data_IF_308379069429
#
_entry.id   IF_308379069429
#
_cell.length_a   1.000
_cell.length_b   1.000
_cell.length_c   1.000
_cell.angle_alpha   90.00
_cell.angle_beta   90.00
_cell.angle_gamma   90.00
#
_symmetry.space_group_name_H-M   'P 1'
#
loop_
_entity.id
_entity.type
_entity.pdbx_description
1 polymer ?
#
# COMPACT_ATOMS: atom_id res chain seq x y z
N UNK A 1 15.46 8.98 -15.32
CA UNK A 1 14.57 7.98 -15.68
C UNK A 1 14.55 7.01 -14.26
N UNK A 2 13.77 6.63 -13.82
CA UNK A 2 13.98 5.37 -12.62
C UNK A 2 14.37 4.19 -13.21
N UNK A 3 14.85 3.32 -12.49
CA UNK A 3 15.08 2.06 -12.71
C UNK A 3 14.08 1.60 -13.01
N UNK A 4 14.11 0.19 -14.76
CA UNK A 4 12.33 -0.43 -14.26
C UNK A 4 12.34 -1.42 -13.40
N UNK A 5 11.11 -0.97 -12.70
CA UNK A 5 10.78 -2.23 -11.47
C UNK A 5 9.08 -2.44 -11.62
N UNK A 6 8.40 -3.18 -10.85
CA UNK A 6 6.84 -3.07 -10.10
C UNK A 6 7.06 -3.88 -8.84
N UNK A 7 5.97 -3.76 -7.88
CA UNK A 7 5.86 -3.99 -6.85
C UNK A 7 7.06 -3.55 -5.33
N UNK A 8 7.65 -2.45 -5.89
CA UNK A 8 8.45 -1.53 -5.36
C UNK A 8 7.53 -0.51 -4.24
N UNK A 9 8.35 -0.47 -3.41
CA UNK A 9 7.60 0.62 -2.18
C UNK A 9 7.72 2.15 -2.60
N UNK A 10 7.60 3.30 -2.50
CA UNK A 10 7.79 4.82 -2.23
C UNK A 10 7.43 5.43 -1.20
N UNK A 11 7.99 6.52 -0.40
CA UNK A 11 7.90 7.18 0.45
C UNK A 11 8.12 8.56 0.35
N UNK A 12 7.18 9.53 0.70
CA UNK A 12 7.69 10.60 0.98
C UNK A 12 8.73 10.84 1.96
N UNK A 13 9.85 11.60 1.44
CA UNK A 13 11.28 11.70 2.86
C UNK A 13 10.58 13.28 3.36
N UNK A 14 10.79 13.72 4.54
CA UNK A 14 10.75 14.87 5.15
C UNK A 14 11.46 16.32 5.01
N UNK A 15 12.65 16.02 3.80
CA UNK A 15 12.90 16.53 2.61
C UNK A 15 12.54 16.84 1.66
N UNK A 16 10.90 16.22 1.20
CA UNK A 16 10.22 16.49 0.33
C UNK A 16 10.58 15.69 -0.88
N UNK A 17 12.00 14.74 -0.92
CA UNK A 17 11.66 14.00 -2.12
C UNK A 17 11.15 12.64 -1.51
N UNK A 18 11.00 11.74 -3.18
CA UNK A 18 10.47 10.39 -2.80
C UNK A 18 11.49 9.33 -3.15
N UNK A 19 11.88 8.64 -1.72
CA UNK A 19 12.29 7.12 -1.83
C UNK A 19 11.54 6.27 -2.77
N UNK A 20 12.42 5.87 -3.77
CA UNK A 20 11.56 4.27 -3.91
C UNK A 20 12.78 3.52 -4.05
N UNK A 21 12.39 2.18 -3.61
CA UNK A 21 13.29 0.89 -2.92
C UNK A 21 12.23 -0.36 -3.16
N UNK A 22 13.28 -1.27 -3.33
CA UNK A 22 13.13 -2.60 -4.04
C UNK A 22 12.27 -2.80 -5.31
N UNK A 23 11.61 -4.00 -5.20
CA UNK A 23 10.68 -4.41 -6.13
C UNK A 23 11.29 -5.23 -6.97
N UNK A 24 10.72 -5.55 -8.62
CA UNK A 24 11.19 -7.10 -9.25
C UNK A 24 11.55 -6.19 -10.20
N UNK A 25 12.74 -7.07 -11.15
CA UNK A 25 12.80 -6.85 -12.67
C UNK A 25 13.48 -8.10 -13.32
N UNK A 26 12.48 -8.29 -14.14
CA UNK A 26 12.88 -9.99 -14.69
C UNK A 26 12.73 -10.58 -13.66
N UNK A 27 12.83 -12.08 -13.28
CA UNK A 27 12.86 -12.65 -12.17
C UNK A 27 13.39 -12.72 -10.61
N UNK A 28 14.29 -11.07 -10.78
CA UNK A 28 15.01 -11.07 -9.69
C UNK A 28 14.54 -10.20 -8.61
N UNK A 29 15.00 -10.02 -7.92
CA UNK A 29 14.27 -8.73 -6.82
C UNK A 29 15.54 -7.55 -6.68
N UNK A 30 15.41 -6.61 -6.44
CA UNK A 30 16.11 -5.60 -6.28
C UNK A 30 16.59 -4.85 -4.84
N UNK A 31 17.84 -4.31 -4.46
CA UNK A 31 18.06 -4.20 -3.73
C UNK A 31 18.45 -2.82 -3.48
N UNK A 32 18.16 -2.14 -4.83
CA UNK A 32 18.27 -0.43 -5.47
C UNK A 32 16.98 0.08 -4.90
N UNK A 33 18.02 1.22 -4.39
CA UNK A 33 17.08 2.49 -4.08
C UNK A 33 17.23 3.80 -4.74
N UNK A 34 16.14 4.77 -4.81
CA UNK A 34 16.66 6.14 -6.20
C UNK A 34 16.29 6.74 -5.02
N UNK A 35 15.82 8.03 -5.52
CA UNK A 35 15.53 9.37 -5.21
C UNK A 35 14.89 9.86 -6.22
N UNK A 36 13.71 10.22 -5.86
CA UNK A 36 13.14 11.83 -6.62
C UNK A 36 12.88 12.92 -6.48
N UNK A 37 14.00 13.80 -7.07
CA UNK A 37 14.01 15.11 -6.49
C UNK A 37 12.52 15.98 -6.92
N UNK A 38 11.61 16.42 -6.48
CA UNK A 38 10.45 16.82 -7.31
C UNK A 38 10.74 18.98 -7.69
N UNK A 39 11.84 19.13 -6.80
CA UNK A 39 12.39 20.48 -7.57
C UNK A 39 13.02 20.31 -8.61
N UNK A 40 13.95 19.32 -8.89
CA UNK A 40 14.50 19.38 -10.14
C UNK A 40 14.11 18.21 -11.30
N UNK A 41 12.43 17.55 -11.14
CA UNK A 41 12.32 16.58 -11.96
C UNK A 41 13.72 15.51 -11.89
N UNK A 42 14.32 15.08 -11.14
CA UNK A 42 15.39 14.27 -11.62
C UNK A 42 15.47 13.15 -10.55
N UNK A 43 15.88 11.88 -11.04
CA UNK A 43 16.22 11.14 -10.45
C UNK A 43 17.71 10.59 -10.41
N UNK A 44 17.92 10.21 -8.97
CA UNK A 44 19.52 9.83 -8.80
C UNK A 44 19.18 8.77 -7.86
N UNK A 45 20.47 7.56 -7.83
CA UNK A 45 20.31 7.02 -7.17
C UNK A 45 21.35 7.32 -5.53
N UNK A 46 20.94 6.18 -4.26
CA UNK A 46 20.78 6.79 -3.47
C UNK A 46 21.21 4.86 -3.04
N UNK A 47 21.53 4.99 -1.36
CA UNK A 47 22.11 4.00 -0.64
C UNK A 47 21.39 2.45 -1.12
N UNK A 48 21.58 1.76 -0.77
CA UNK A 48 21.32 0.15 -1.31
C UNK A 48 20.83 -0.75 -0.48
N UNK A 49 19.54 -1.57 -0.22
CA UNK A 49 19.63 -2.62 1.04
C UNK A 49 21.03 -3.46 0.77
N UNK A 50 20.91 -3.95 2.07
CA UNK A 50 21.34 -5.16 2.23
C UNK A 50 21.11 -6.37 1.50
N UNK A 51 19.79 -6.60 1.27
CA UNK A 51 19.30 -7.91 0.52
C UNK A 51 18.07 -7.18 -0.09
N UNK A 52 17.97 -7.78 -1.38
CA UNK A 52 17.28 -7.51 -2.66
C UNK A 52 15.49 -7.90 -1.86
N UNK A 53 14.86 -7.24 -2.24
CA UNK A 53 13.04 -7.57 -1.41
C UNK A 53 11.68 -6.73 -2.83
N UNK A 54 11.15 -7.07 -3.05
CA UNK A 54 9.72 -6.92 -3.24
C UNK A 54 8.33 -7.33 -2.38
N UNK A 55 7.22 -6.86 -3.07
CA UNK A 55 6.35 -7.43 -1.97
C UNK A 55 5.87 -6.91 -0.33
N UNK A 56 7.37 -5.98 -0.37
CA UNK A 56 7.30 -5.38 1.34
C UNK A 56 6.81 -3.99 1.34
N UNK A 57 6.56 -3.82 2.56
CA UNK A 57 6.18 -2.29 2.97
C UNK A 57 7.65 -1.16 3.28
N UNK A 58 7.66 0.07 3.04
CA UNK A 58 7.93 1.13 3.45
C UNK A 58 7.21 2.14 4.14
N UNK A 59 8.34 2.41 4.77
CA UNK A 59 7.04 2.76 6.43
C UNK A 59 8.30 4.45 7.18
N UNK A 60 7.65 5.63 6.45
CA UNK A 60 8.52 6.78 7.24
C UNK A 60 8.21 7.01 8.91
N UNK A 61 9.45 6.57 9.12
CA UNK A 61 9.23 7.14 10.78
C UNK A 61 9.36 8.29 11.23
N UNK A 62 8.86 8.59 12.75
CA UNK A 62 8.94 9.85 12.86
C UNK A 62 10.16 10.46 13.27
N UNK A 63 11.22 9.61 13.37
CA UNK A 63 12.64 10.45 13.66
C UNK A 63 13.49 10.77 11.96
N UNK A 64 12.84 10.57 10.81
CA UNK A 64 13.24 11.09 9.56
C UNK A 64 13.48 9.94 8.79
N UNK A 65 13.46 8.67 9.43
CA UNK A 65 14.40 7.41 8.51
C UNK A 65 12.66 6.59 8.07
N UNK A 66 13.46 5.85 6.96
CA UNK A 66 12.37 5.43 6.60
C UNK A 66 12.64 3.43 6.77
N UNK A 67 11.92 2.70 6.94
CA UNK A 67 11.79 1.44 7.55
C UNK A 67 11.37 0.49 6.40
N UNK A 68 12.10 0.09 5.88
CA UNK A 68 12.06 -1.47 4.37
C UNK A 68 11.74 -2.96 5.83
N UNK A 69 10.29 -3.13 5.35
CA UNK A 69 9.41 -3.95 5.96
C UNK A 69 9.28 -5.40 5.41
N UNK A 70 10.07 -6.68 5.68
CA UNK A 70 9.89 -8.09 5.42
C UNK A 70 9.74 -7.89 3.96
N UNK A 71 9.12 -8.46 3.24
CA UNK A 71 8.56 -8.86 1.74
C UNK A 71 9.58 -10.28 1.16
N UNK A 72 9.70 -10.30 0.25
CA UNK A 72 9.61 -11.57 -0.69
C UNK A 72 11.32 -11.40 -1.45
N UNK A 73 12.60 -12.41 -0.64
CA UNK A 73 13.86 -12.35 -1.76
C UNK A 73 13.67 -12.80 -2.81
N UNK A 74 14.70 -13.54 -3.27
CA UNK A 74 15.32 -13.82 -4.35
C UNK A 74 14.86 -15.86 -4.95
N UNK A 75 14.98 -16.29 -3.43
CA UNK A 75 14.48 -17.48 -2.95
C UNK A 75 13.44 -17.71 -1.18
N UNK A 76 13.69 -16.98 -0.88
CA UNK A 76 13.25 -17.03 0.88
C UNK A 76 12.33 -16.09 0.72
N UNK A 77 12.02 -15.70 2.10
CA UNK A 77 10.99 -14.77 2.68
C UNK A 77 12.26 -13.75 3.47
N UNK A 78 11.80 -12.83 3.55
CA UNK A 78 12.78 -11.16 4.22
C UNK A 78 11.99 -11.36 5.50
N UNK A 79 12.38 -11.61 6.50
CA UNK A 79 12.00 -11.06 7.88
C UNK A 79 12.77 -10.02 8.57
N UNK A 80 14.15 -9.78 7.83
CA UNK A 80 14.46 -8.82 7.95
C UNK A 80 14.24 -7.29 7.78
N UNK A 81 14.63 -5.82 8.49
CA UNK A 81 13.91 -5.14 8.31
C UNK A 81 15.08 -4.03 8.21
N UNK A 82 15.31 -3.21 7.92
CA UNK A 82 16.44 -2.24 7.57
C UNK A 82 15.98 -0.82 7.67
N UNK A 83 16.99 -0.19 8.10
CA UNK A 83 16.38 2.02 8.02
C UNK A 83 17.43 2.16 7.19
N UNK A 84 16.76 3.18 6.27
CA UNK A 84 16.94 3.93 5.57
C UNK A 84 17.29 5.34 6.26
N UNK A 85 18.71 6.46 6.07
CA UNK A 85 18.80 7.34 6.65
C UNK A 85 19.00 8.19 5.55
N UNK A 86 18.04 9.71 5.45
CA UNK A 86 18.35 10.62 4.40
C UNK A 86 19.29 11.55 4.24
N UNK A 87 19.57 11.51 5.78
CA UNK A 87 20.80 12.62 5.90
C UNK A 87 22.34 12.04 5.58
N UNK A 88 22.31 10.63 5.43
CA UNK A 88 23.71 9.51 5.11
C UNK A 88 23.33 9.12 3.85
N UNK A 89 22.18 8.81 2.91
CA UNK A 89 22.14 7.66 2.23
C UNK A 89 22.66 6.46 2.56
N UNK A 90 22.44 6.32 3.87
CA UNK A 90 22.81 4.73 4.34
C UNK A 90 21.64 3.90 4.92
N UNK A 91 21.75 2.29 4.49
CA UNK A 91 21.34 1.75 4.95
C UNK A 91 21.29 0.85 6.37
N UNK A 92 20.60 0.66 7.09
CA UNK A 92 21.30 -0.24 8.32
C UNK A 92 20.38 -0.91 8.84
N UNK A 93 20.81 -2.37 9.34
CA UNK A 93 20.15 -3.58 9.55
C UNK A 93 19.38 -3.07 10.85
N UNK A 94 17.99 -3.54 11.24
CA UNK A 94 17.63 -3.22 12.69
C UNK A 94 16.52 -4.66 12.87
N UNK A 95 16.18 -4.90 14.07
CA UNK A 95 14.92 -5.92 14.61
C UNK A 95 14.72 -6.64 13.49
N UNK A 96 14.04 -7.92 13.67
CA UNK A 96 13.38 -9.09 12.72
C UNK A 96 12.52 -9.28 12.94
N UNK A 97 11.46 -9.03 12.27
CA UNK A 97 10.08 -9.71 12.31
C UNK A 97 10.19 -11.16 12.87
N UNK A 98 8.92 -11.35 13.76
CA UNK A 98 8.91 -12.76 14.66
C UNK A 98 8.44 -13.81 13.17
N UNK A 99 7.51 -12.86 12.79
CA UNK A 99 6.70 -14.22 11.82
C UNK A 99 7.50 -13.85 10.20
N UNK A 100 8.07 -14.15 9.13
CA UNK A 100 8.58 -13.94 8.14
C UNK A 100 7.10 -13.81 7.06
N UNK A 101 7.24 -12.36 6.25
CA UNK A 101 6.10 -11.83 5.87
C UNK A 101 6.09 -11.06 4.18
N UNK A 102 5.03 -11.35 3.40
CA UNK A 102 5.50 -10.43 2.15
C UNK A 102 3.60 -10.41 1.96
N UNK A 103 3.44 -9.34 1.16
CA UNK A 103 2.12 -8.80 1.18
C UNK A 103 1.22 -8.43 2.00
N UNK A 104 2.01 -8.38 3.02
CA UNK A 104 1.15 -7.96 4.47
C UNK A 104 1.18 -5.85 4.36
N UNK A 105 0.46 -5.53 5.35
CA UNK A 105 0.30 -4.06 5.56
C UNK A 105 1.19 -3.49 6.46
N UNK A 106 1.56 -2.36 6.58
CA UNK A 106 1.80 -1.58 7.65
C UNK A 106 1.94 -0.41 7.39
N UNK A 107 1.72 0.29 8.99
CA UNK A 107 1.16 1.74 8.86
C UNK A 107 2.03 2.52 10.19
N UNK A 108 2.61 3.63 10.47
CA UNK A 108 3.11 4.50 11.17
C UNK A 108 1.97 4.35 12.34
N UNK A 109 1.89 4.02 13.74
CA UNK A 109 1.04 4.62 14.68
C UNK A 109 1.49 5.65 15.20
N UNK A 110 0.12 6.84 15.61
CA UNK A 110 0.33 7.86 16.69
C UNK A 110 1.63 7.72 17.44
N UNK A 111 1.78 6.63 18.44
CA UNK A 111 2.13 6.53 19.26
C UNK A 111 3.89 6.27 18.77
N UNK A 112 4.04 6.00 17.86
CA UNK A 112 5.66 6.02 16.80
C UNK A 112 5.88 4.73 16.89
N UNK A 113 4.55 3.78 17.25
CA UNK A 113 5.38 2.21 16.43
C UNK A 113 5.20 2.26 15.37
N UNK A 114 5.03 1.01 14.89
CA UNK A 114 4.71 0.37 13.57
C UNK A 114 3.76 -0.93 13.71
N UNK A 115 2.57 -0.63 13.04
CA UNK A 115 2.38 -2.17 13.39
C UNK A 115 2.21 -2.53 11.80
N UNK A 116 2.42 -3.82 11.62
CA UNK A 116 2.44 -4.65 10.40
C UNK A 116 0.99 -6.26 10.84
N UNK A 117 0.26 -6.45 9.67
CA UNK A 117 -0.78 -7.19 9.69
C UNK A 117 -0.97 -8.16 8.56
N UNK A 118 -1.55 -9.17 8.41
CA UNK A 118 -1.43 -9.84 7.15
C UNK A 118 -0.19 -10.94 6.67
N UNK A 119 -0.44 -10.65 5.25
CA UNK A 119 0.54 -10.89 4.49
C UNK A 119 0.31 -12.75 4.49
N UNK A 120 1.28 -13.08 3.54
CA UNK A 120 1.72 -14.60 3.87
C UNK A 120 3.57 -15.07 4.22
N UNK A 121 3.42 -16.14 4.72
CA UNK A 121 4.65 -16.54 5.36
C UNK A 121 5.04 -18.23 4.53
N UNK A 122 4.32 -18.26 3.26
CA UNK A 122 4.36 -19.65 2.48
C UNK A 122 4.78 -19.11 0.87
N UNK A 123 5.65 -20.10 0.26
CA UNK A 123 5.84 -19.69 -0.78
C UNK A 123 5.06 -19.29 -1.76
N UNK A 124 4.43 -20.60 -2.14
CA UNK A 124 2.97 -20.67 -2.69
C UNK A 124 2.44 -19.28 -2.01
N UNK A 125 1.94 -18.49 -2.63
CA UNK A 125 0.94 -17.63 -2.79
C UNK A 125 -0.37 -17.75 -2.23
N UNK A 126 -0.88 -18.73 -2.52
CA UNK A 126 -2.06 -19.34 -2.68
C UNK A 126 -2.41 -20.64 -1.14
N UNK A 127 -1.06 -20.78 -0.34
CA UNK A 127 -0.86 -22.00 0.34
C UNK A 127 -1.38 -21.81 1.71
N UNK A 128 -1.38 -20.01 2.28
CA UNK A 128 -1.87 -19.57 3.23
C UNK A 128 -1.71 -18.04 3.36
N UNK A 129 -2.59 -17.42 3.91
CA UNK A 129 -2.69 -16.22 4.71
C UNK A 129 -2.78 -16.12 6.44
N UNK A 130 -1.43 -14.69 6.81
CA UNK A 130 -1.86 -14.69 8.16
C UNK A 130 -2.49 -14.08 8.63
N UNK A 131 -2.73 -13.90 9.85
CA UNK A 131 -3.74 -13.53 10.70
C UNK A 131 -3.31 -12.88 11.86
N UNK A 132 -1.59 -12.83 11.81
CA UNK A 132 -1.21 -12.46 12.83
C UNK A 132 -0.41 -10.77 12.51
N UNK A 133 -0.08 -10.36 13.68
CA UNK A 133 -0.19 -8.49 13.81
C UNK A 133 1.03 -8.61 14.66
N UNK A 134 2.20 -7.84 14.16
CA UNK A 134 3.40 -7.40 14.96
C UNK A 134 4.06 -5.88 15.07
N UNK A 135 4.45 -5.61 16.18
CA UNK A 135 4.41 -3.90 15.97
C UNK A 135 6.20 -3.96 16.62
N UNK A 136 6.63 -2.80 15.86
CA UNK A 136 8.07 -2.61 15.42
C UNK A 136 8.10 -1.39 16.44
N UNK A 137 9.35 -1.40 17.46
CA UNK A 137 9.39 -0.36 18.25
C UNK A 137 11.01 0.50 17.75
N UNK A 138 10.58 1.83 17.09
CA UNK A 138 11.59 2.54 16.15
C UNK A 138 13.16 2.57 16.94
N UNK A 139 12.58 3.12 18.17
CA UNK A 139 13.90 3.44 19.55
C UNK A 139 14.35 2.08 19.94
N UNK A 140 13.91 0.81 19.93
CA UNK A 140 14.87 -0.28 20.36
C UNK A 140 15.33 -1.17 19.00
N UNK A 141 14.23 -1.12 18.13
CA UNK A 141 14.73 -2.13 16.94
C UNK A 141 13.65 -3.09 17.26
N UNK A 142 13.03 -3.15 18.51
CA UNK A 142 12.55 -4.77 18.27
C UNK A 142 10.99 -5.05 18.35
N UNK A 143 10.80 -6.19 17.52
CA UNK A 143 9.35 -6.40 16.93
C UNK A 143 8.94 -7.29 18.18
N UNK A 144 7.35 -7.28 18.66
CA UNK A 144 6.77 -7.99 19.18
C UNK A 144 5.39 -8.57 18.89
N UNK A 145 4.92 -9.34 19.07
CA UNK A 145 3.29 -9.93 18.97
C UNK A 145 2.76 -8.83 19.72
N UNK A 146 1.40 -8.51 18.74
CA UNK A 146 0.31 -7.69 19.19
C UNK A 146 -0.94 -8.78 18.47
N UNK A 147 -1.85 -8.44 19.15
CA UNK A 147 -3.39 -9.00 19.06
C UNK A 147 -3.69 -9.74 17.04
N UNK A 148 -4.30 -10.71 17.06
CA UNK A 148 -4.77 -11.06 15.80
C UNK A 148 -5.90 -10.69 15.33
N UNK A 149 -5.79 -10.48 13.99
CA UNK A 149 -7.20 -10.19 13.25
C UNK A 149 -8.34 -11.76 13.30
N UNK A 150 -9.32 -12.32 12.81
CA UNK A 150 -9.98 -13.21 12.60
C UNK A 150 -10.09 -14.13 11.83
N UNK A 151 -9.88 -12.99 10.69
CA UNK A 151 -9.49 -14.40 9.27
C UNK A 151 -8.08 -13.67 8.97
N UNK A 152 -7.14 -14.75 8.44
CA UNK A 152 -5.54 -14.17 7.64
C UNK A 152 -6.52 -13.66 6.29
N UNK A 153 -5.27 -12.71 5.69
CA UNK A 153 -5.27 -11.94 4.48
C UNK A 153 -4.42 -11.47 3.99
N UNK A 154 -4.21 -11.25 2.84
CA UNK A 154 -3.03 -11.00 1.48
C UNK A 154 -3.76 -10.45 1.27
N UNK A 155 -2.95 -9.12 0.84
CA UNK A 155 -2.91 -7.36 0.32
C UNK A 155 -3.95 -6.91 0.90
N UNK A 156 -4.12 -7.18 2.15
CA UNK A 156 -5.35 -6.20 3.37
C UNK A 156 -4.76 -4.17 3.23
N UNK A 157 -5.82 -3.77 2.72
CA UNK A 157 -5.51 -2.25 2.50
C UNK A 157 -5.67 -1.66 3.74
N UNK A 158 -4.86 -1.32 5.10
CA UNK A 158 -5.70 -0.68 6.20
C UNK A 158 -5.26 1.12 5.93
N UNK A 159 -5.72 1.35 7.10
CA UNK A 159 -5.85 2.98 7.12
C UNK A 159 -6.16 3.43 8.54
N UNK A 160 -5.77 4.82 8.82
CA UNK A 160 -5.30 4.98 10.18
C UNK A 160 -7.57 5.76 10.15
N UNK A 161 -7.81 5.86 11.25
CA UNK A 161 -8.63 6.16 11.24
C UNK A 161 -8.61 8.07 12.37
N UNK A 162 -9.85 8.70 12.42
CA UNK A 162 -9.11 10.19 13.47
C UNK A 162 -8.98 9.86 14.12
N UNK A 163 -9.24 8.78 15.45
CA UNK A 163 -9.40 8.33 16.56
C UNK A 163 -7.90 7.74 16.95
N UNK A 164 -6.97 7.08 15.90
CA UNK A 164 -5.63 6.75 16.54
C UNK A 164 -6.12 4.99 15.91
N UNK A 165 -7.07 4.76 15.92
CA UNK A 165 -7.43 3.41 15.67
C UNK A 165 -7.20 3.02 13.76
N UNK A 166 -6.86 1.92 13.67
CA UNK A 166 -6.21 1.25 12.56
C UNK A 166 -7.59 0.61 12.35
N UNK A 167 -8.07 0.58 10.77
CA UNK A 167 -9.13 -0.57 9.95
C UNK A 167 -8.42 -0.86 8.81
N UNK A 168 -8.37 -2.27 8.76
CA UNK A 168 -8.42 -3.12 8.23
C UNK A 168 -9.44 -4.00 7.14
N UNK A 169 -9.49 -3.86 5.54
CA UNK A 169 -11.00 -3.85 4.88
C UNK A 169 -10.13 -5.26 3.75
N UNK A 170 -11.04 -6.06 3.98
CA UNK A 170 -11.07 -7.14 2.83
C UNK A 170 -10.38 -7.74 2.46
N UNK A 171 -9.32 -7.99 1.20
CA UNK A 171 -8.48 -8.83 0.99
C UNK A 171 -8.42 -10.20 0.52
N UNK A 172 -7.48 -10.47 0.36
CA UNK A 172 -7.75 -12.42 -0.03
C UNK A 172 -7.42 -13.59 1.06
N UNK A 173 -8.11 -14.16 1.02
CA UNK A 173 -7.79 -15.53 2.22
C UNK A 173 -7.02 -16.46 1.24
N UNK A 174 -5.99 -17.14 1.55
CA UNK A 174 -5.41 -18.07 0.83
C UNK A 174 -5.82 -19.49 1.69
N UNK A 175 -5.20 -20.72 1.25
CA UNK A 175 -5.53 -21.92 1.55
C UNK A 175 -6.68 -22.57 1.36
N UNK A 176 -7.10 -23.41 1.65
CA UNK A 176 -8.15 -24.58 1.48
C UNK A 176 -10.05 -23.30 1.05
N UNK A 177 -10.21 -22.75 2.32
CA UNK A 177 -11.22 -22.08 2.01
C UNK A 177 -10.80 -20.65 1.05
N UNK A 178 -10.59 -20.85 -0.36
CA UNK A 178 -9.84 -19.46 -1.09
C UNK A 178 -11.41 -18.67 -0.98
N UNK A 179 -11.37 -17.36 -0.81
CA UNK A 179 -12.01 -16.15 -1.08
C UNK A 179 -11.40 -14.44 -0.69
N UNK A 180 -12.25 -13.91 -1.53
CA UNK A 180 -12.39 -12.53 -1.38
C UNK A 180 -12.82 -12.21 -0.01
N UNK A 181 -12.52 -10.79 0.87
CA UNK A 181 -12.99 -10.89 2.02
C UNK A 181 -13.89 -9.75 1.86
N UNK A 182 -15.05 -9.11 2.07
CA UNK A 182 -15.89 -8.22 2.81
C UNK A 182 -15.75 -7.90 4.04
N UNK A 183 -14.88 -8.40 5.29
CA UNK A 183 -15.12 -8.12 6.12
C UNK A 183 -13.98 -7.18 6.66
N UNK A 184 -14.02 -6.59 7.60
CA UNK A 184 -13.12 -5.21 8.39
C UNK A 184 -12.98 -5.64 9.81
N UNK A 185 -12.01 -4.87 10.44
CA UNK A 185 -11.69 -5.23 11.68
C UNK A 185 -11.11 -4.10 12.28
N UNK A 186 -11.11 -3.32 13.25
CA UNK A 186 -10.49 -2.01 13.92
C UNK A 186 -9.14 -2.57 15.06
N UNK A 187 -8.30 -2.07 14.51
CA UNK A 187 -7.34 -2.40 15.77
C UNK A 187 -7.30 -0.92 16.49
N UNK A 188 -7.24 -1.17 18.37
CA UNK A 188 -6.84 -0.32 19.14
C UNK A 188 -5.21 -0.63 19.60
N UNK A 189 -5.03 0.84 19.06
CA UNK A 189 -3.26 0.45 19.23
C UNK A 189 -2.99 0.95 21.19
N UNK A 190 -3.80 1.46 21.86
CA UNK A 190 -4.29 1.17 23.48
C UNK A 190 -4.06 -0.11 24.22
N UNK A 191 -4.89 -0.99 23.80
CA UNK A 191 -4.77 -2.19 23.93
C UNK A 191 -4.40 -3.57 23.37
N UNK A 192 -3.85 -3.01 22.36
CA UNK A 192 -3.33 -4.32 21.15
C UNK A 192 -4.47 -5.16 20.71
N UNK A 193 -5.46 -4.66 20.32
CA UNK A 193 -6.88 -5.78 20.64
C UNK A 193 -7.54 -5.07 18.88
N UNK A 194 -7.95 -6.61 18.39
CA UNK A 194 -8.43 -6.02 16.92
C UNK A 194 -9.86 -6.85 17.30
N UNK A 195 -10.80 -5.84 17.12
CA UNK A 195 -12.46 -5.95 17.08
C UNK A 195 -13.37 -5.94 15.45
N UNK A 196 -14.30 -7.12 15.40
CA UNK A 196 -14.74 -7.06 13.88
C UNK A 196 -15.42 -5.94 13.92
N UNK A 197 -16.02 -5.18 12.70
CA UNK A 197 -16.60 -3.93 12.80
C UNK A 197 -17.73 -4.31 11.43
N UNK A 198 -18.95 -3.72 11.35
CA UNK A 198 -19.27 -3.75 9.67
C UNK A 198 -18.75 -4.05 8.70
N UNK A 199 -19.46 -4.83 7.85
CA UNK A 199 -18.74 -5.61 6.46
C UNK A 199 -19.80 -4.52 5.36
N UNK A 200 -18.29 -4.58 4.31
CA UNK A 200 -18.86 -4.24 2.96
C UNK A 200 -19.72 -4.76 1.86
N UNK A 201 -20.55 -4.41 1.09
CA UNK A 201 -21.47 -5.43 0.98
C UNK A 201 -20.55 -5.65 -0.73
N UNK A 202 -19.61 -5.57 -0.84
CA UNK A 202 -18.87 -6.43 -2.20
C UNK A 202 -17.14 -6.56 -1.29
N UNK A 203 -17.34 -8.12 -1.97
CA UNK A 203 -15.95 -8.90 -1.43
C UNK A 203 -15.00 -8.45 -2.21
N UNK A 204 -13.80 -7.77 -2.01
CA UNK A 204 -12.81 -7.41 -2.89
C UNK A 204 -11.50 -7.51 -2.48
N UNK A 205 -10.29 -7.76 -3.36
CA UNK A 205 -8.74 -7.60 -2.83
C UNK A 205 -8.45 -6.68 -3.82
N UNK A 206 -7.04 -5.94 -3.59
CA UNK A 206 -5.88 -5.12 -4.61
C UNK A 206 -7.13 -4.07 -4.34
N UNK A 207 -7.88 -3.86 -3.85
CA UNK A 207 -8.76 -1.98 -3.93
C UNK A 207 -7.96 -1.24 -3.14
N UNK A 208 -8.46 0.12 -2.86
CA UNK A 208 -7.61 0.77 -2.09
C UNK A 208 -8.80 1.30 -0.57
N UNK A 209 -7.76 1.78 0.26
CA UNK A 209 -8.97 2.07 1.56
C UNK A 209 -8.17 3.33 2.03
N UNK A 210 -8.74 4.53 1.47
CA UNK A 210 -8.44 6.36 2.01
C UNK A 210 -9.37 7.18 2.60
N UNK A 211 -8.63 7.39 4.19
CA UNK A 211 -9.11 8.41 4.45
C UNK A 211 -9.43 9.84 4.25
N UNK A 212 -11.10 10.01 3.99
CA UNK A 212 -11.30 11.58 3.86
C UNK A 212 -10.87 12.49 4.77
N UNK A 213 -11.39 13.80 4.47
CA UNK A 213 -11.14 14.71 5.26
C UNK A 213 -12.79 14.81 6.17
N UNK A 214 -13.52 14.39 5.78
CA UNK A 214 -14.70 13.81 6.71
C UNK A 214 -14.55 13.12 7.90
N UNK A 215 -13.33 12.56 7.88
CA UNK A 215 -13.16 11.01 8.56
C UNK A 215 -13.55 9.42 8.15
N UNK A 216 -14.65 9.57 7.26
CA UNK A 216 -14.98 8.19 6.46
C UNK A 216 -13.61 7.61 6.03
N UNK A 217 -13.90 6.01 5.35
CA UNK A 217 -12.94 5.59 4.74
C UNK A 217 -13.69 5.39 3.25
N UNK A 218 -12.93 5.72 2.04
CA UNK A 218 -13.33 5.71 0.85
C UNK A 218 -12.60 3.86 1.03
N UNK A 219 -13.45 2.79 0.31
CA UNK A 219 -12.93 2.07 -0.64
C UNK A 219 -13.39 1.99 -1.98
N UNK A 220 -12.34 1.71 -2.77
CA UNK A 220 -12.41 2.10 -4.21
C UNK A 220 -11.88 0.40 -4.85
N UNK A 221 -13.24 0.29 -5.87
CA UNK A 221 -12.30 -0.82 -6.62
C UNK A 221 -11.83 -2.23 -6.41
N UNK A 222 -11.15 -2.68 -6.95
CA UNK A 222 -10.14 -3.65 -6.40
C UNK A 222 -10.97 -4.88 -7.38
N UNK A 223 -10.92 -6.17 -7.00
CA UNK A 223 -11.10 -7.50 -7.67
C UNK A 223 -11.68 -8.57 -6.92
N UNK A 224 -12.81 -9.07 -7.77
CA UNK A 224 -12.90 -10.57 -7.12
C UNK A 224 -13.17 -11.73 -7.69
N UNK A 225 -14.01 -13.10 -8.07
CA UNK A 225 -13.90 -13.84 -8.66
C UNK A 225 -15.27 -13.66 -9.85
N UNK A 226 -15.83 -12.35 -9.59
CA UNK A 226 -16.91 -12.13 -10.54
C UNK A 226 -15.70 -10.85 -11.70
N UNK A 227 -14.90 -10.65 -11.22
CA UNK A 227 -14.00 -9.78 -12.20
C UNK A 227 -13.43 -8.50 -11.38
N UNK A 228 -13.06 -7.00 -11.79
CA UNK A 228 -12.72 -6.48 -11.54
C UNK A 228 -13.47 -5.43 -11.20
N UNK A 229 -13.11 -4.76 -10.02
CA UNK A 229 -14.67 -3.86 -9.86
C UNK A 229 -14.77 -2.21 -9.54
N UNK A 230 -15.81 -1.72 -10.40
CA UNK A 230 -15.69 -0.11 -10.26
C UNK A 230 -16.68 0.30 -8.90
N UNK A 231 -17.11 -0.20 -8.19
CA UNK A 231 -18.11 0.17 -6.81
C UNK A 231 -17.14 0.27 -5.91
N UNK A 232 -17.30 1.51 -5.23
CA UNK A 232 -17.07 2.43 -4.21
C UNK A 232 -17.89 1.90 -2.69
N UNK A 233 -17.14 1.93 -1.43
CA UNK A 233 -18.07 2.13 -0.71
C UNK A 233 -17.39 3.18 0.23
N UNK A 234 -18.26 3.44 1.15
CA UNK A 234 -18.07 4.39 2.55
C UNK A 234 -18.07 3.76 3.93
N UNK A 235 -17.15 3.62 4.75
CA UNK A 235 -17.28 3.45 6.24
C UNK A 235 -17.27 4.52 6.82
N UNK A 236 -18.26 4.28 7.80
CA UNK A 236 -18.17 5.37 8.92
C UNK A 236 -17.98 5.00 10.40
N UNK A 237 -16.67 5.15 10.55
CA UNK A 237 -15.75 4.93 11.92
C UNK A 237 -16.36 5.06 12.95
N UNK A 238 -17.69 5.81 13.35
CA UNK A 238 -18.87 6.66 14.37
C UNK A 238 -19.65 5.37 14.21
N UNK A 239 -20.09 4.65 13.40
CA UNK A 239 -21.72 3.93 13.75
C UNK A 239 -21.32 2.17 13.50
N UNK A 240 -19.53 2.15 12.31
CA UNK A 240 -19.45 1.25 11.99
C UNK A 240 -19.59 0.62 10.48
N UNK A 241 -20.58 1.60 10.32
CA UNK A 241 -21.76 1.16 9.18
C UNK A 241 -20.79 1.70 7.84
N UNK A 242 -21.28 0.90 6.56
CA UNK A 242 -21.10 0.69 5.22
C UNK A 242 -21.97 0.84 4.46
N UNK A 243 -21.52 2.35 3.70
CA UNK A 243 -22.65 2.59 2.63
C UNK A 243 -22.28 2.60 0.76
N UNK A 244 -22.58 2.17 0.34
CA UNK A 244 -22.44 2.49 -1.16
C UNK A 244 -22.31 3.83 -1.90
N UNK A 245 -21.20 4.18 -2.65
CA UNK A 245 -21.17 5.96 -2.89
C UNK A 245 -21.09 5.61 -4.64
N UNK A 246 -20.89 6.50 -5.40
CA UNK A 246 -20.67 6.89 -6.78
C UNK A 246 -19.85 5.45 -7.17
N UNK A 247 -19.72 5.06 -8.30
CA UNK A 247 -18.81 4.07 -9.05
C UNK A 247 -18.04 4.51 -9.97
N UNK A 248 -16.42 4.58 -9.97
CA UNK A 248 -15.83 4.63 -11.09
C UNK A 248 -15.88 3.94 -12.26
N UNK A 249 -15.76 4.90 -13.53
CA UNK A 249 -16.21 4.67 -14.96
C UNK A 249 -15.61 3.43 -15.48
N UNK A 250 -14.29 3.03 -15.02
CA UNK A 250 -13.63 2.02 -15.00
C UNK A 250 -13.22 0.70 -14.05
N UNK A 251 -13.55 -0.23 -14.25
CA UNK A 251 -13.53 -0.99 -13.47
C UNK A 251 -12.18 -1.33 -13.45
N UNK A 252 -11.26 -1.33 -12.23
CA UNK A 252 -9.96 -1.30 -11.79
C UNK A 252 -9.51 -2.29 -10.62
N UNK A 253 -8.45 -2.68 -10.45
CA UNK A 253 -7.84 -3.12 -9.12
C UNK A 253 -5.79 -3.29 -9.55
N UNK A 254 -5.47 -3.01 -8.69
CA UNK A 254 -3.92 -3.13 -8.19
C UNK A 254 -3.55 -1.43 -8.63
N UNK A 255 -4.58 -0.37 -8.48
CA UNK A 255 -4.77 0.84 -8.79
C UNK A 255 -3.79 1.63 -7.64
N UNK A 256 -3.98 2.81 -7.43
CA UNK A 256 -3.61 3.48 -6.37
C UNK A 256 -4.35 4.67 -5.98
N UNK A 257 -4.60 5.09 -5.01
CA UNK A 257 -5.49 6.25 -4.48
C UNK A 257 -4.64 7.37 -3.65
N UNK A 258 -4.82 8.55 -3.97
CA UNK A 258 -4.09 9.53 -3.38
C UNK A 258 -4.91 10.42 -2.67
N UNK A 259 -5.20 10.71 -1.30
CA UNK A 259 -6.31 12.35 -1.18
C UNK A 259 -5.28 13.49 -1.36
N UNK A 260 -5.77 14.35 -2.12
CA UNK A 260 -5.47 15.47 -2.75
C UNK A 260 -5.71 16.57 -1.66
N UNK A 261 -4.65 17.91 -1.74
CA UNK A 261 -4.90 18.78 -0.94
C UNK A 261 -6.57 19.79 -1.09
N UNK A 262 -7.40 19.46 -1.96
CA UNK A 262 -8.54 20.07 -2.33
C UNK A 262 -9.54 18.96 -1.46
N UNK A 263 -9.25 17.91 -0.53
CA UNK A 263 -10.01 16.36 -0.34
C UNK A 263 -10.30 15.61 -0.90
N UNK A 264 -10.22 15.81 -2.17
CA UNK A 264 -10.52 14.73 -3.36
C UNK A 264 -9.66 13.52 -3.06
N UNK A 265 -10.10 12.51 -3.69
CA UNK A 265 -9.54 11.11 -3.85
C UNK A 265 -8.90 11.14 -5.17
N UNK A 266 -7.59 11.47 -5.20
CA UNK A 266 -7.06 10.88 -6.68
C UNK A 266 -6.56 9.21 -7.41
N UNK A 267 -7.60 8.06 -8.13
CA UNK A 267 -7.33 7.40 -8.20
C UNK A 267 -6.85 7.18 -9.70
N UNK A 268 -5.28 6.21 -9.81
CA UNK A 268 -4.86 6.10 -10.61
C UNK A 268 -4.93 4.66 -11.25
N UNK A 269 -4.81 4.70 -12.54
CA UNK A 269 -4.07 3.46 -13.51
C UNK A 269 -4.89 2.22 -12.92
N UNK A 270 -3.74 0.61 -12.65
CA UNK A 270 -4.37 -0.50 -12.71
C UNK A 270 -4.59 -1.51 -13.62
N UNK A 271 -5.55 -2.40 -13.11
CA UNK A 271 -5.81 -3.21 -14.71
C UNK A 271 -6.93 -3.54 -14.38
N UNK A 272 -7.66 -4.04 -15.64
CA UNK A 272 -8.97 -4.71 -15.23
C UNK A 272 -8.74 -5.69 -16.74
N UNK A 273 -10.27 -6.46 -17.36
CA UNK A 273 -10.51 -7.52 -17.84
C UNK A 273 -9.74 -7.76 -19.62
N UNK A 274 -9.47 -5.88 -19.71
CA UNK A 274 -8.88 -5.49 -20.74
C UNK A 274 -7.32 -5.09 -21.00
N UNK A 275 -7.17 -5.28 -19.92
CA UNK A 275 -5.33 -5.08 -19.75
C UNK A 275 -5.40 -3.77 -18.39
N UNK A 276 -4.12 -3.38 -19.18
CA UNK A 276 -3.55 -1.96 -18.03
C UNK A 276 -4.96 -0.80 -18.11
N UNK A 277 -5.18 -0.16 -17.19
CA UNK A 277 -6.03 0.88 -17.02
C UNK A 277 -4.83 2.29 -17.14
N UNK A 278 -5.17 2.96 -18.61
CA UNK A 278 -4.61 4.05 -18.29
C UNK A 278 -5.15 5.49 -17.22
N UNK A 279 -6.59 5.57 -17.51
CA UNK A 279 -7.35 6.50 -16.67
C UNK A 279 -7.02 6.88 -15.25
N UNK A 280 -7.10 8.09 -15.19
CA UNK A 280 -7.33 8.91 -13.98
C UNK A 280 -8.41 9.28 -13.44
N UNK A 281 -8.94 9.02 -11.94
CA UNK A 281 -10.67 9.42 -12.01
C UNK A 281 -10.47 9.71 -10.56
N UNK A 282 -11.49 11.53 -10.41
CA UNK A 282 -11.05 12.18 -9.19
C UNK A 282 -12.94 11.79 -8.22
N UNK A 283 -12.44 11.27 -6.74
CA UNK A 283 -13.95 10.88 -6.22
C UNK A 283 -13.95 12.43 -5.29
N UNK A 284 -15.02 13.26 -5.28
CA UNK A 284 -15.60 14.00 -4.85
C UNK A 284 -15.90 13.52 -3.32
N UNK A 285 -16.03 13.61 -2.29
CA UNK A 285 -16.23 13.27 -0.73
C UNK A 285 -17.92 13.91 -0.47
N UNK A 286 -17.92 15.34 -1.27
CA UNK A 286 -18.95 16.14 -0.97
C UNK A 286 -20.31 15.68 -1.58
N UNK A 287 -20.13 15.51 -3.14
CA UNK A 287 -20.83 14.99 -3.70
C UNK A 287 -21.11 13.67 -4.10
N UNK A 288 -19.91 12.94 -3.44
CA UNK A 288 -20.33 11.22 -4.04
C UNK A 288 -19.94 10.55 -5.30
N UNK A 289 -20.00 12.15 -6.18
CA UNK A 289 -19.58 11.36 -7.80
C UNK A 289 -17.88 11.42 -7.97
N UNK A 290 -17.21 10.59 -9.13
CA UNK A 290 -16.50 10.44 -9.89
C UNK A 290 -16.26 11.45 -11.03
N UNK A 291 -15.39 11.91 -11.06
CA UNK A 291 -15.33 12.25 -12.00
C UNK A 291 -13.28 11.94 -13.29
N UNK A 292 -13.80 12.20 -14.53
CA UNK A 292 -12.15 11.36 -15.47
C UNK A 292 -11.14 12.46 -14.78
N UNK A 293 -9.85 12.54 -14.49
CA UNK A 293 -8.66 13.16 -13.94
C UNK A 293 -7.75 13.17 -15.30
N UNK A 294 -7.88 13.05 -16.50
CA UNK A 294 -6.98 12.65 -17.74
C UNK A 294 -6.29 11.40 -17.72
N UNK A 295 -5.20 10.99 -18.62
CA UNK A 295 -4.88 9.49 -18.64
C UNK A 295 -3.37 9.56 -19.09
N UNK A 296 -3.09 8.83 -18.19
CA UNK A 296 -1.33 8.39 -18.20
C UNK A 296 -1.14 8.01 -19.81
N UNK A 297 0.31 8.68 -20.06
CA UNK A 297 1.23 8.43 -20.99
C UNK A 297 1.46 7.09 -21.76
N UNK A 298 1.34 6.07 -19.98
CA UNK A 298 2.04 4.82 -20.34
C UNK A 298 1.08 3.95 -19.14
N UNK A 299 0.13 3.14 -19.68
CA UNK A 299 -0.92 2.18 -18.89
C UNK A 299 -0.14 1.75 -17.76
N UNK A 300 -0.36 1.34 -16.48
CA UNK A 300 0.58 0.83 -15.24
C UNK A 300 -0.12 0.33 -14.46
N UNK A 301 0.56 -0.95 -13.64
CA UNK A 301 -0.24 -1.44 -12.00
C UNK A 301 0.90 -1.99 -11.75
N UNK A 302 0.80 -2.12 -10.24
CA UNK A 302 1.83 -2.61 -9.62
C UNK A 302 3.40 -1.67 -9.09
N UNK A 303 2.57 -0.34 -9.72
CA UNK A 303 3.34 1.11 -9.48
C UNK A 303 3.06 1.59 -8.02
N UNK A 304 4.08 2.78 -7.94
CA UNK A 304 3.57 3.63 -6.52
C UNK A 304 3.22 4.46 -6.93
N UNK A 305 1.96 5.46 -6.08
CA UNK A 305 1.79 6.79 -6.39
C UNK A 305 1.72 7.67 -4.98
N UNK A 306 2.99 8.67 -5.03
CA UNK A 306 2.99 9.86 -3.97
C UNK A 306 2.77 10.93 -3.65
N UNK A 307 1.88 11.06 -2.86
CA UNK A 307 1.32 12.97 -3.05
C UNK A 307 2.41 13.26 -2.50
N UNK A 308 2.97 14.56 -3.69
CA UNK A 308 4.38 15.02 -3.25
C UNK A 308 3.83 16.70 -2.41
N UNK A 309 4.84 17.50 -1.57
CA UNK A 309 4.17 18.56 -0.79
C UNK A 309 3.25 19.76 -1.85
N UNK A 310 3.90 19.66 -3.12
CA UNK A 310 3.77 20.46 -4.20
C UNK A 310 1.99 20.04 -4.19
N UNK A 311 1.82 19.29 -3.50
CA UNK A 311 0.38 18.68 -4.08
C UNK A 311 -0.01 17.93 -5.53
N UNK A 312 1.24 17.59 -5.94
CA UNK A 312 1.16 16.90 -7.41
C UNK A 312 1.08 15.74 -6.49
N UNK A 313 0.77 14.39 -7.81
CA UNK A 313 0.87 13.30 -7.26
C UNK A 313 1.78 12.28 -8.29
N UNK A 314 2.96 12.01 -8.17
CA UNK A 314 4.40 10.80 -8.26
C UNK A 314 3.78 9.36 -9.07
N UNK A 315 3.41 9.37 -10.07
CA UNK A 315 3.02 7.76 -9.99
C UNK A 315 4.94 6.98 -11.05
N UNK A 316 5.13 6.29 -10.17
CA UNK A 316 6.25 5.92 -10.71
C UNK A 316 6.73 4.10 -10.57
N UNK A 317 7.42 3.91 -11.83
CA UNK A 317 7.40 2.20 -11.99
C UNK A 317 6.14 1.69 -12.92
N UNK A 318 5.84 0.74 -11.92
CA UNK A 318 4.81 -0.41 -12.67
C UNK A 318 5.07 -1.24 -13.66
N UNK A 319 4.14 -2.16 -14.46
CA UNK A 319 4.16 -3.15 -15.01
C UNK A 319 3.42 -2.98 -16.63
N UNK A 320 3.29 -3.12 -17.65
CA UNK A 320 2.79 -2.91 -18.96
C UNK A 320 2.00 -3.85 -19.64
N UNK A 321 0.91 -3.69 -20.78
CA UNK A 321 0.52 -4.83 -21.50
C UNK A 321 1.35 -5.42 -21.93
N UNK A 322 2.29 -4.80 -22.32
CA UNK A 322 3.24 -5.61 -22.97
C UNK A 322 4.35 -6.66 -22.45
N UNK A 323 4.31 -6.67 -20.67
CA UNK A 323 5.36 -7.59 -20.28
C UNK A 323 7.00 -6.38 -19.73
N UNK A 324 6.87 -5.44 -19.88
CA UNK A 324 7.64 -4.50 -19.64
C UNK A 324 7.47 -3.91 -18.15
N UNK A 325 8.32 -4.29 -17.56
CA UNK A 325 8.55 -3.27 -16.23
C UNK A 325 9.26 -1.84 -17.02
N UNK A 326 8.74 -0.78 -16.22
CA UNK A 326 8.82 0.94 -16.51
C UNK A 326 9.67 1.48 -16.21
N UNK A 327 10.26 1.73 -16.66
CA UNK A 327 11.35 3.27 -16.04
C UNK A 327 11.06 4.45 -16.40
N UNK A 328 9.50 4.65 -16.33
CA UNK A 328 9.38 6.39 -16.21
C UNK A 328 8.31 6.04 -15.26
N UNK A 329 7.87 7.73 -15.04
CA UNK A 329 6.93 7.97 -14.09
C UNK A 329 6.45 9.44 -14.71
N UNK A 330 5.08 9.65 -14.01
CA UNK A 330 4.32 10.59 -14.60
C UNK A 330 3.81 11.26 -13.03
N UNK A 331 3.75 12.48 -13.58
CA UNK A 331 3.18 13.48 -12.67
C UNK A 331 1.90 13.73 -12.61
N UNK A 332 0.78 14.03 -11.93
CA UNK A 332 -0.70 14.58 -11.86
C UNK A 332 -0.57 15.61 -11.13
N UNK A 333 -1.54 16.59 -11.49
CA UNK A 333 -1.71 17.65 -10.51
C UNK A 333 -3.39 18.05 -10.75
#
# INVERSE_FOLDING_TARGET
MIVDRQLHEAVLLTNGKVLVAGGYRGSGVLNITEIYDPATEHWSETGKMSEGRGLHTLCMLTNGKALAIGGFGDITFVNNTELYDPFTAVWTKTGKMVTPRFLHSSILLNNGQVLVVGGSSTTDYYASSLNSAELYNPSTGVWINTGSISIGRARPPISMLANGKVLITGGFLAGSDRRYLNSAEVYDPSTGVWTKTGNMSVLRGSHTATMLTNGKILVAGGYNFNGFLSSAELYDPTTGVWTLTGSLSATRGFHRACMLANGKVLVVAGANENGMVGSAELYDPLTGLWTKAGNMSTARYDHTATTLLNGKVLVAGGYNDYQYYLSSAELYA
#
